data_IF_566029040138
#
_entry.id   IF_566029040138
#
_cell.length_a   1.000
_cell.length_b   1.000
_cell.length_c   1.000
_cell.angle_alpha   90.00
_cell.angle_beta   90.00
_cell.angle_gamma   90.00
#
_symmetry.space_group_name_H-M   'P 1'
#
loop_
_entity.id
_entity.type
_entity.pdbx_description
1 polymer ?
#
# COMPACT_ATOMS: atom_id res chain seq x y z
N UNK A 1 9.43 -8.45 -2.37
CA UNK A 1 8.34 -6.92 -1.69
C UNK A 1 8.83 -6.00 -2.51
N UNK A 2 8.78 -5.22 -3.45
CA UNK A 2 9.80 -4.65 -3.67
C UNK A 2 8.35 -3.39 -4.33
N UNK A 3 7.16 -3.69 -4.78
CA UNK A 3 6.27 -2.98 -5.46
C UNK A 3 4.78 -3.19 -5.03
N UNK A 4 4.22 -2.01 -4.40
CA UNK A 4 2.66 -2.19 -4.25
C UNK A 4 2.32 -1.44 -5.57
N UNK A 5 1.18 -2.47 -6.06
CA UNK A 5 -0.10 -2.54 -6.82
C UNK A 5 -0.91 -1.61 -6.98
N UNK A 6 -1.76 -1.88 -5.74
CA UNK A 6 -2.85 -0.90 -5.50
C UNK A 6 -2.68 -0.22 -3.94
N UNK A 7 -3.54 1.23 -3.15
CA UNK A 7 -3.78 1.39 -3.03
C UNK A 7 -5.24 1.44 -2.24
N UNK A 8 -5.70 0.82 -1.44
CA UNK A 8 -7.59 1.22 -1.17
C UNK A 8 -7.83 1.34 0.11
N UNK A 9 -8.76 1.71 0.57
CA UNK A 9 -10.07 1.91 1.74
C UNK A 9 -10.11 0.87 1.71
N UNK A 10 -10.42 0.54 3.36
CA UNK A 10 -10.88 -0.65 4.08
C UNK A 10 -12.12 -0.60 4.46
N UNK A 11 -12.95 0.39 3.63
CA UNK A 11 -14.81 0.43 4.00
C UNK A 11 -15.28 -0.76 3.11
N UNK A 12 -15.46 -1.04 1.94
CA UNK A 12 -15.90 -2.23 1.10
C UNK A 12 -15.33 -3.31 1.38
N UNK A 13 -16.79 -3.74 1.30
CA UNK A 13 -16.72 -5.31 1.27
C UNK A 13 -16.09 -6.33 0.49
N UNK A 14 -15.80 -6.18 -0.93
CA UNK A 14 -14.63 -6.32 -1.73
C UNK A 14 -13.23 -6.63 -0.49
N UNK A 15 -12.73 -5.16 -0.22
CA UNK A 15 -11.19 -5.34 0.49
C UNK A 15 -11.51 -5.64 1.53
N UNK A 16 -12.51 -6.08 2.74
CA UNK A 16 -12.55 -6.52 3.73
C UNK A 16 -12.51 -8.37 3.39
N UNK A 17 -12.96 -8.46 2.29
CA UNK A 17 -12.65 -10.16 2.33
C UNK A 17 -11.21 -10.77 1.42
N UNK A 18 -10.73 -9.67 0.46
CA UNK A 18 -9.36 -9.59 0.52
C UNK A 18 -8.30 -9.60 1.65
N UNK A 19 -8.70 -8.98 2.49
CA UNK A 19 -7.83 -8.60 3.73
C UNK A 19 -7.98 -10.05 4.51
N UNK A 20 -9.34 -10.37 4.60
CA UNK A 20 -9.68 -11.89 5.32
C UNK A 20 -8.97 -13.02 5.22
N UNK A 21 -9.27 -13.30 3.35
CA UNK A 21 -8.49 -14.38 2.69
C UNK A 21 -6.82 -14.10 2.51
N UNK A 22 -6.12 -12.91 3.09
CA UNK A 22 -4.93 -12.98 2.85
C UNK A 22 -4.31 -13.22 4.45
N UNK A 23 -5.37 -12.93 5.80
CA UNK A 23 -5.29 -13.64 6.60
C UNK A 23 -5.17 -14.77 6.89
N UNK A 24 -5.77 -15.50 6.25
CA UNK A 24 -6.38 -17.05 5.86
C UNK A 24 -4.81 -17.71 5.14
N UNK A 25 -4.20 -17.16 4.64
CA UNK A 25 -3.18 -17.57 3.94
C UNK A 25 -1.54 -16.89 4.08
N UNK A 26 -1.39 -16.30 5.84
CA UNK A 26 -0.82 -15.48 6.27
C UNK A 26 0.07 -14.49 5.54
N UNK A 27 -0.55 -13.66 4.75
CA UNK A 27 0.02 -12.93 4.07
C UNK A 27 -0.43 -11.35 4.33
N UNK A 28 -0.73 -11.14 5.31
CA UNK A 28 -1.04 -9.91 5.96
C UNK A 28 0.15 -9.13 6.78
N UNK A 29 0.41 -8.06 6.38
CA UNK A 29 1.75 -7.22 7.46
C UNK A 29 0.26 -6.32 7.92
N UNK A 30 0.66 -6.47 9.47
CA UNK A 30 -0.46 -5.22 10.17
C UNK A 30 1.18 -4.12 10.65
N UNK A 31 0.67 -2.75 10.02
CA UNK A 31 1.80 -2.01 10.17
C UNK A 31 0.62 -0.78 11.00
N UNK A 32 -0.38 -1.30 11.59
CA UNK A 32 -1.31 -0.30 12.04
C UNK A 32 -0.87 0.36 13.43
N UNK A 33 0.02 -1.00 14.55
CA UNK A 33 0.80 -0.93 15.78
C UNK A 33 -0.65 -0.22 16.89
N UNK A 34 -1.78 -0.59 16.99
CA UNK A 34 -3.43 -0.75 17.48
C UNK A 34 -3.96 0.19 16.68
N UNK A 35 -3.75 1.43 16.05
CA UNK A 35 -4.27 2.05 15.52
C UNK A 35 -5.50 1.58 14.11
N UNK A 36 -6.52 2.85 14.42
CA UNK A 36 -7.58 1.92 13.00
C UNK A 36 -6.77 2.04 11.43
N UNK A 37 -7.23 0.52 10.81
CA UNK A 37 -6.12 0.77 9.79
C UNK A 37 -7.31 1.74 8.85
N UNK A 38 -6.63 2.30 8.07
CA UNK A 38 -7.12 3.85 7.21
C UNK A 38 -6.83 3.41 5.79
N UNK A 39 -5.52 2.67 5.29
CA UNK A 39 -5.42 2.40 4.08
C UNK A 39 -5.06 0.81 3.94
N UNK A 40 -5.06 0.18 2.92
CA UNK A 40 -4.57 -1.24 2.75
C UNK A 40 -3.81 -1.06 1.39
N UNK A 41 -2.86 -1.64 1.37
CA UNK A 41 -1.88 -1.66 0.40
C UNK A 41 -1.76 -2.99 -0.47
N UNK A 42 -1.98 -3.05 -1.39
CA UNK A 42 -1.96 -4.56 -2.21
C UNK A 42 -0.47 -4.53 -3.31
N UNK A 43 0.33 -5.60 -2.35
CA UNK A 43 1.37 -5.58 -3.44
C UNK A 43 1.94 -6.56 -4.21
N UNK A 44 2.62 -7.11 -5.16
CA UNK A 44 3.00 -8.04 -6.29
C UNK A 44 2.46 -9.72 -5.56
N UNK A 45 3.25 -9.29 -4.80
CA UNK A 45 3.78 -10.53 -4.02
C UNK A 45 2.41 -11.68 -3.65
N UNK A 46 1.42 -10.61 -3.49
CA UNK A 46 0.00 -10.89 -2.76
C UNK A 46 0.26 -10.70 -1.68
N UNK A 47 1.08 -9.95 -0.68
CA UNK A 47 0.54 -9.59 0.52
C UNK A 47 -0.07 -8.14 0.61
N UNK A 48 -0.67 -8.12 1.69
CA UNK A 48 -1.22 -7.04 1.96
C UNK A 48 -0.75 -6.44 3.03
N UNK A 49 -0.79 -5.28 2.94
CA UNK A 49 -0.48 -4.23 4.11
C UNK A 49 -1.17 -3.56 4.54
N UNK A 50 -1.48 -3.42 6.12
CA UNK A 50 -2.70 -2.88 7.00
C UNK A 50 -1.86 -1.17 7.45
N UNK A 51 -2.41 -0.03 6.95
CA UNK A 51 -1.50 1.15 7.36
C UNK A 51 -2.18 1.96 8.15
N UNK A 52 -1.76 2.76 9.03
CA UNK A 52 -3.01 3.37 9.79
C UNK A 52 -2.83 5.03 9.01
N UNK A 53 -2.51 5.53 8.15
CA UNK A 53 -2.60 6.66 6.97
C UNK A 53 -3.42 6.39 6.06
N UNK A 54 -3.76 7.88 5.77
CA UNK A 54 -5.22 7.72 4.69
C UNK A 54 -4.68 7.30 3.13
N UNK A 55 -5.58 6.55 2.50
CA UNK A 55 -4.66 6.88 1.06
C UNK A 55 -3.88 7.50 0.22
N UNK A 56 -5.30 8.68 0.40
CA UNK A 56 -4.60 10.06 -0.10
C UNK A 56 -3.31 10.74 0.26
N UNK A 57 -2.98 10.61 1.73
CA UNK A 57 -1.51 10.64 1.99
C UNK A 57 -0.43 9.70 1.55
N UNK A 58 -0.46 8.42 1.71
CA UNK A 58 0.42 7.79 0.51
C UNK A 58 0.59 7.81 -0.61
N UNK A 59 -0.05 8.25 -1.72
CA UNK A 59 -0.38 8.48 -2.93
C UNK A 59 0.07 9.94 -2.97
N UNK A 60 0.08 11.06 -2.31
CA UNK A 60 0.82 11.98 -2.60
C UNK A 60 2.33 11.93 -2.36
N UNK A 61 2.67 10.90 -0.84
CA UNK A 61 4.35 10.93 -0.75
C UNK A 61 4.37 10.40 -1.84
N UNK A 62 4.14 8.85 -2.76
CA UNK A 62 4.88 8.90 -3.53
C UNK A 62 4.98 9.45 -4.82
N UNK A 63 3.90 10.26 -5.00
CA UNK A 63 3.81 11.13 -5.71
C UNK A 63 5.49 12.32 -5.59
N UNK A 64 5.42 13.00 -4.46
CA UNK A 64 6.59 13.94 -4.30
C UNK A 64 7.75 13.45 -4.47
N UNK A 65 7.75 11.41 -3.93
CA UNK A 65 9.29 11.14 -3.82
C UNK A 65 9.25 10.48 -5.99
N UNK A 66 8.87 10.92 -6.57
CA UNK A 66 8.96 11.06 -7.83
C UNK A 66 9.43 11.98 -8.40
N UNK A 67 9.29 13.41 -7.80
CA UNK A 67 9.85 14.32 -8.53
C UNK A 67 11.70 14.66 -7.68
N UNK A 68 12.11 13.49 -7.40
CA UNK A 68 13.59 13.48 -6.85
C UNK A 68 14.04 11.74 -7.48
N UNK A 69 13.50 11.27 -8.30
CA UNK A 69 14.22 10.55 -9.35
C UNK A 69 14.17 11.29 -10.51
N UNK A 70 15.37 11.72 -10.20
CA UNK A 70 15.96 12.62 -11.46
C UNK A 70 16.07 12.04 -12.81
N UNK A 71 15.24 12.45 -13.76
CA UNK A 71 15.32 11.62 -15.11
C UNK A 71 17.64 12.16 -15.69
N UNK A 72 17.63 10.43 -15.48
CA UNK A 72 19.00 10.24 -15.59
C UNK A 72 19.49 11.21 -17.21
N UNK A 73 20.61 11.94 -17.02
CA UNK A 73 20.67 12.54 -18.35
C UNK A 73 21.08 12.00 -19.03
N UNK A 74 20.75 11.84 -20.62
CA UNK A 74 21.37 11.49 -21.34
C UNK A 74 22.25 12.18 -22.14
N UNK A 75 23.79 12.48 -21.23
CA UNK A 75 24.68 13.19 -22.40
C UNK A 75 24.91 12.96 -23.62
N UNK A 76 24.77 14.02 -24.67
CA UNK A 76 25.17 13.84 -26.31
C UNK A 76 26.56 13.50 -26.46
#
# INVERSE_FOLDING_TARGET
MNRVIAIVSPGSAPTRRLIQESRSRNAVIDMTNGRRTKAVLITDSGHVVLAPINPETVAGRVSSSKGNRADGEYED
#
